data_IF_046350953358
#
_entry.id   IF_046350953358
#
_cell.length_a   1.000
_cell.length_b   1.000
_cell.length_c   1.000
_cell.angle_alpha   90.00
_cell.angle_beta   90.00
_cell.angle_gamma   90.00
#
_symmetry.space_group_name_H-M   'P 1'
#
loop_
_entity.id
_entity.type
_entity.pdbx_description
1 polymer ?
#
# COMPACT_ATOMS: atom_id res chain seq x y z
N UNK A 1 -23.35 -18.74 -12.32
CA UNK A 1 -21.69 -18.93 -12.48
C UNK A 1 -21.48 -19.64 -14.11
N UNK A 2 -22.68 -20.61 -14.32
CA UNK A 2 -22.86 -21.07 -15.79
C UNK A 2 -22.43 -20.23 -16.79
N UNK A 3 -23.53 -18.92 -16.85
CA UNK A 3 -23.44 -17.74 -17.67
C UNK A 3 -21.84 -17.42 -18.14
N UNK A 4 -21.41 -16.79 -17.23
CA UNK A 4 -19.86 -15.90 -16.82
C UNK A 4 -19.02 -16.88 -17.02
N UNK A 5 -18.85 -18.23 -17.07
CA UNK A 5 -18.14 -19.24 -17.86
C UNK A 5 -18.27 -19.32 -19.41
N UNK A 6 -19.57 -19.77 -19.50
CA UNK A 6 -20.15 -19.44 -21.14
C UNK A 6 -19.48 -18.05 -21.81
N UNK A 7 -19.60 -16.99 -21.57
CA UNK A 7 -19.00 -15.70 -22.00
C UNK A 7 -17.99 -15.54 -21.91
N UNK A 8 -17.05 -16.76 -21.48
CA UNK A 8 -15.62 -16.45 -21.61
C UNK A 8 -15.12 -17.86 -22.15
N UNK A 9 -16.07 -19.01 -22.89
CA UNK A 9 -15.42 -20.09 -22.94
C UNK A 9 -14.38 -20.43 -24.24
N UNK A 10 -14.23 -19.34 -25.11
CA UNK A 10 -13.63 -19.73 -26.20
C UNK A 10 -12.18 -19.37 -25.82
N UNK A 11 -11.80 -18.58 -25.02
CA UNK A 11 -10.50 -17.75 -24.25
C UNK A 11 -10.22 -19.00 -23.09
N UNK A 12 -11.42 -19.66 -21.86
CA UNK A 12 -10.54 -20.73 -21.18
C UNK A 12 -10.77 -22.39 -21.96
N UNK A 13 -11.20 -22.44 -23.00
CA UNK A 13 -10.61 -23.42 -23.89
C UNK A 13 -9.40 -23.44 -24.70
N UNK A 14 -9.10 -22.34 -24.69
CA UNK A 14 -7.76 -22.12 -24.73
C UNK A 14 -6.43 -22.62 -24.24
N UNK A 15 -6.91 -21.48 -22.99
CA UNK A 15 -6.34 -22.23 -21.61
C UNK A 15 -6.19 -23.67 -21.35
N UNK A 16 -6.91 -24.02 -21.24
CA UNK A 16 -6.94 -25.86 -21.26
C UNK A 16 -6.41 -26.70 -22.10
N UNK A 17 -6.56 -26.10 -23.13
CA UNK A 17 -5.77 -27.32 -24.47
C UNK A 17 -4.35 -26.76 -24.05
N UNK A 18 -4.13 -25.54 -23.73
CA UNK A 18 -2.62 -25.13 -24.09
C UNK A 18 -1.91 -26.14 -22.19
N UNK A 19 -2.84 -25.77 -21.69
CA UNK A 19 -2.75 -26.99 -20.18
C UNK A 19 -2.12 -28.42 -20.69
N UNK A 20 -2.93 -28.98 -21.43
CA UNK A 20 -3.08 -30.13 -21.96
C UNK A 20 -2.12 -30.49 -22.71
N UNK A 21 -1.08 -29.63 -23.79
CA UNK A 21 -0.07 -29.57 -24.00
C UNK A 21 -0.16 -29.89 -25.73
N UNK A 22 0.84 -29.10 -26.64
CA UNK A 22 1.05 -29.09 -28.07
C UNK A 22 0.68 -30.56 -28.77
N UNK A 23 1.23 -30.93 -27.98
CA UNK A 23 1.90 -32.89 -28.89
C UNK A 23 0.51 -33.62 -28.40
N UNK A 24 -0.34 -33.21 -27.42
CA UNK A 24 -1.64 -33.99 -27.18
C UNK A 24 -3.18 -33.80 -27.97
N UNK A 25 -2.96 -32.00 -28.10
CA UNK A 25 -4.04 -31.65 -28.88
C UNK A 25 -3.70 -31.40 -30.25
N UNK A 26 -2.80 -31.68 -31.21
CA UNK A 26 -2.24 -31.55 -32.57
C UNK A 26 -3.36 -30.88 -33.54
N UNK A 27 -3.96 -29.68 -32.65
CA UNK A 27 -4.55 -28.44 -33.25
C UNK A 27 -4.24 -27.12 -33.18
N UNK A 28 -4.09 -26.26 -33.32
CA UNK A 28 -4.20 -24.75 -32.94
C UNK A 28 -5.46 -24.25 -31.74
N UNK A 29 -5.26 -24.42 -30.55
CA UNK A 29 -6.10 -24.33 -30.00
C UNK A 29 -7.15 -22.58 -30.02
N UNK A 30 -6.39 -21.53 -30.90
CA UNK A 30 -7.03 -20.19 -31.01
C UNK A 30 -7.93 -20.50 -32.28
N UNK A 31 -7.94 -21.69 -33.32
CA UNK A 31 -8.63 -21.60 -34.41
C UNK A 31 -9.82 -22.60 -34.19
N UNK A 32 -10.25 -23.14 -33.02
CA UNK A 32 -11.41 -24.06 -32.76
C UNK A 32 -12.52 -23.28 -32.42
N UNK A 33 -13.60 -24.05 -32.63
CA UNK A 33 -14.77 -23.77 -32.37
C UNK A 33 -15.28 -23.78 -30.93
N UNK A 34 -16.02 -22.84 -30.40
CA UNK A 34 -16.65 -23.24 -29.05
C UNK A 34 -16.96 -24.30 -28.84
N UNK A 35 -16.54 -25.16 -27.37
CA UNK A 35 -17.00 -26.19 -26.72
C UNK A 35 -16.16 -27.18 -27.65
N UNK A 36 -15.28 -27.07 -28.57
CA UNK A 36 -14.19 -27.94 -29.38
C UNK A 36 -13.63 -29.39 -27.95
N UNK A 37 -13.09 -28.16 -27.13
CA UNK A 37 -11.97 -29.11 -25.94
C UNK A 37 -13.49 -30.19 -25.65
N UNK A 38 -14.72 -30.26 -25.15
CA UNK A 38 -15.80 -31.27 -24.77
C UNK A 38 -16.19 -32.08 -25.68
N UNK A 39 -16.26 -31.68 -27.02
CA UNK A 39 -16.55 -32.44 -28.29
C UNK A 39 -15.82 -33.40 -28.64
N UNK A 40 -14.54 -33.26 -28.48
CA UNK A 40 -13.08 -33.93 -28.96
C UNK A 40 -12.70 -35.13 -27.74
N UNK A 41 -13.78 -34.67 -26.52
CA UNK A 41 -12.99 -35.82 -25.12
C UNK A 41 -11.73 -35.13 -24.59
N UNK A 42 -11.46 -34.26 -24.55
CA UNK A 42 -9.95 -33.82 -24.37
C UNK A 42 -9.71 -33.95 -22.79
N UNK A 43 -9.14 -34.57 -22.31
CA UNK A 43 -8.63 -34.63 -20.52
C UNK A 43 -7.14 -34.03 -20.14
N UNK A 44 -7.74 -33.21 -19.26
CA UNK A 44 -6.72 -32.27 -18.41
C UNK A 44 -5.46 -33.35 -17.06
N UNK A 45 -4.41 -33.65 -17.03
CA UNK A 45 -3.96 -34.15 -16.18
C UNK A 45 -3.90 -33.24 -14.35
N UNK A 46 -3.60 -34.18 -13.49
CA UNK A 46 -3.31 -33.18 -12.15
C UNK A 46 -2.48 -32.36 -12.87
N UNK A 47 -1.26 -32.75 -12.88
CA UNK A 47 -0.13 -32.05 -13.10
C UNK A 47 -0.42 -30.66 -14.02
N UNK A 48 -0.83 -31.14 -15.16
CA UNK A 48 -1.12 -29.84 -16.34
C UNK A 48 -1.93 -29.24 -15.27
N UNK A 49 -2.91 -29.68 -14.57
CA UNK A 49 -4.31 -28.35 -14.07
C UNK A 49 -2.79 -27.60 -13.09
N UNK A 50 -2.56 -28.52 -12.36
CA UNK A 50 -1.31 -27.44 -10.98
C UNK A 50 -0.25 -26.58 -12.37
N UNK A 51 0.05 -26.80 -12.81
CA UNK A 51 1.11 -26.28 -13.79
C UNK A 51 0.16 -25.06 -14.58
N UNK A 52 -0.88 -25.41 -14.95
CA UNK A 52 -1.59 -24.30 -15.38
C UNK A 52 -2.17 -22.95 -13.57
N UNK A 53 -2.07 -23.68 -12.46
CA UNK A 53 -2.53 -22.74 -11.60
C UNK A 53 -1.63 -22.35 -10.68
N UNK A 54 -0.16 -22.98 -11.06
CA UNK A 54 1.08 -22.10 -10.98
C UNK A 54 0.84 -21.00 -12.14
N UNK A 55 1.12 -21.20 -13.16
CA UNK A 55 1.22 -20.85 -14.19
C UNK A 55 0.57 -19.04 -14.16
N UNK A 56 -0.33 -19.44 -13.35
CA UNK A 56 -1.53 -18.06 -13.39
C UNK A 56 -1.35 -17.45 -12.10
N UNK A 57 -0.05 -17.94 -11.36
CA UNK A 57 -0.16 -17.82 -9.89
C UNK A 57 -1.65 -17.78 -8.89
N UNK A 58 -2.23 -18.69 -9.23
CA UNK A 58 -3.68 -18.86 -8.33
C UNK A 58 -2.66 -20.29 -7.12
N UNK A 59 -2.18 -20.73 -7.52
CA UNK A 59 -1.20 -22.08 -6.69
C UNK A 59 0.22 -21.13 -6.76
N UNK A 60 0.92 -21.18 -4.93
CA UNK A 60 0.51 -20.98 -4.23
C UNK A 60 -0.10 -20.15 -3.39
N UNK A 61 -0.36 -19.12 -4.39
CA UNK A 61 -0.25 -17.37 -3.78
C UNK A 61 -1.85 -17.41 -3.53
N UNK A 62 -2.81 -17.60 -4.33
CA UNK A 62 -4.27 -17.70 -3.43
C UNK A 62 -4.82 -19.02 -3.06
N UNK A 63 -4.45 -20.47 -3.19
CA UNK A 63 -4.99 -21.57 -2.39
C UNK A 63 -3.64 -22.27 -2.83
N UNK A 64 -3.54 -23.29 -1.18
CA UNK A 64 -2.39 -23.85 -1.01
C UNK A 64 -2.25 -24.93 -1.92
N UNK A 65 -1.37 -26.06 -1.98
CA UNK A 65 -1.71 -27.54 -2.69
C UNK A 65 -2.50 -28.30 -2.47
N UNK A 66 -2.66 -28.63 -0.75
CA UNK A 66 -3.66 -29.51 -0.38
C UNK A 66 -5.45 -29.01 -0.89
N UNK A 67 -4.78 -27.77 -0.61
CA UNK A 67 -6.91 -27.39 -1.76
C UNK A 67 -6.79 -27.27 -3.02
N UNK A 68 -5.71 -27.18 -3.70
CA UNK A 68 -5.90 -27.27 -5.13
C UNK A 68 -5.85 -29.20 -5.47
N UNK A 69 -5.77 -30.17 -4.55
CA UNK A 69 -6.02 -31.47 -4.93
C UNK A 69 -7.51 -31.74 -4.59
N UNK A 70 -7.89 -31.08 -3.73
CA UNK A 70 -9.52 -30.86 -3.01
C UNK A 70 -10.38 -30.66 -3.92
N UNK A 71 -9.97 -29.19 -5.02
CA UNK A 71 -10.53 -28.57 -6.14
C UNK A 71 -10.38 -29.60 -7.27
N UNK A 72 -9.42 -30.38 -7.83
CA UNK A 72 -9.16 -31.81 -8.59
C UNK A 72 -10.43 -32.87 -8.30
N UNK A 73 -11.72 -32.64 -8.59
CA UNK A 73 -12.08 -33.87 -8.16
C UNK A 73 -12.51 -34.49 -9.57
N UNK A 74 -11.66 -35.63 -9.79
CA UNK A 74 -11.80 -36.40 -10.95
C UNK A 74 -13.46 -37.39 -11.15
N UNK A 75 -14.33 -36.73 -11.99
CA UNK A 75 -15.85 -37.29 -12.12
C UNK A 75 -15.58 -38.66 -12.74
N UNK A 76 -15.93 -39.87 -12.14
CA UNK A 76 -15.72 -40.98 -12.68
C UNK A 76 -15.88 -42.06 -11.25
N UNK A 77 -16.39 -42.93 -11.12
CA UNK A 77 -16.80 -44.33 -10.80
C UNK A 77 -16.24 -45.45 -11.60
N UNK A 78 -15.02 -45.23 -12.02
CA UNK A 78 -14.39 -46.24 -12.86
C UNK A 78 -12.66 -46.40 -13.23
N UNK A 79 -12.25 -47.08 -13.28
CA UNK A 79 -10.45 -47.12 -13.18
C UNK A 79 -10.04 -46.04 -13.99
N UNK A 80 -10.43 -45.48 -14.79
CA UNK A 80 -9.87 -44.60 -15.60
C UNK A 80 -9.24 -43.17 -14.99
N UNK A 81 -8.11 -43.05 -15.83
CA UNK A 81 -7.01 -41.88 -14.93
C UNK A 81 -7.32 -41.30 -14.31
N UNK A 82 -6.66 -40.29 -13.43
CA UNK A 82 -6.72 -38.84 -12.57
C UNK A 82 -7.04 -37.92 -13.48
N UNK A 83 -8.10 -37.67 -14.49
CA UNK A 83 -8.08 -36.46 -15.31
C UNK A 83 -9.20 -35.99 -15.31
N UNK A 84 -9.33 -35.11 -15.48
CA UNK A 84 -10.26 -33.78 -15.64
C UNK A 84 -10.71 -33.19 -16.76
N UNK A 85 -12.28 -33.48 -17.43
CA UNK A 85 -12.92 -33.23 -18.55
C UNK A 85 -12.72 -31.51 -18.45
N UNK A 86 -13.00 -30.59 -19.63
CA UNK A 86 -13.39 -29.57 -19.60
C UNK A 86 -14.24 -29.00 -19.08
N UNK A 87 -15.67 -29.55 -18.53
CA UNK A 87 -16.24 -29.36 -18.18
C UNK A 87 -15.83 -29.19 -16.08
N UNK A 88 -15.41 -30.41 -16.10
CA UNK A 88 -14.75 -30.31 -14.54
C UNK A 88 -13.16 -29.36 -14.40
N UNK A 89 -13.24 -28.66 -15.51
CA UNK A 89 -12.23 -27.98 -15.55
C UNK A 89 -13.04 -26.46 -15.04
N UNK A 90 -13.97 -26.10 -15.56
CA UNK A 90 -14.92 -24.92 -15.56
C UNK A 90 -15.30 -24.98 -14.29
N UNK A 91 -15.92 -26.28 -13.56
CA UNK A 91 -16.15 -26.35 -12.32
C UNK A 91 -15.28 -25.84 -11.24
N UNK A 92 -14.18 -26.32 -11.52
CA UNK A 92 -13.04 -26.19 -10.67
C UNK A 92 -12.38 -24.95 -10.37
N UNK A 93 -12.49 -24.23 -11.84
CA UNK A 93 -12.30 -23.10 -11.44
C UNK A 93 -13.50 -21.93 -10.51
N UNK A 94 -14.45 -22.41 -11.10
CA UNK A 94 -15.83 -21.30 -10.25
C UNK A 94 -15.53 -22.00 -8.77
N UNK A 95 -15.72 -23.17 -8.21
CA UNK A 95 -14.86 -23.68 -6.66
C UNK A 95 -13.49 -23.17 -6.43
N UNK A 96 -12.52 -22.49 -7.20
CA UNK A 96 -11.84 -22.12 -6.61
C UNK A 96 -11.78 -20.32 -6.88
N UNK A 97 -12.83 -19.51 -7.34
CA UNK A 97 -12.71 -18.52 -7.41
C UNK A 97 -13.79 -18.31 -6.07
N UNK A 98 -14.83 -19.50 -5.62
CA UNK A 98 -15.38 -19.25 -4.58
C UNK A 98 -14.95 -19.52 -3.34
N UNK A 99 -13.58 -20.37 -3.47
CA UNK A 99 -12.77 -20.95 -2.37
C UNK A 99 -11.69 -19.29 -1.57
N UNK A 100 -11.37 -18.73 -3.12
CA UNK A 100 -10.64 -17.64 -3.16
C UNK A 100 -11.42 -16.28 -2.86
N UNK A 101 -12.41 -15.88 -2.99
CA UNK A 101 -12.99 -14.38 -3.43
C UNK A 101 -14.75 -14.92 -1.86
N UNK A 102 -14.49 -16.18 -1.17
CA UNK A 102 -15.58 -16.21 -0.05
C UNK A 102 -15.25 -15.70 1.28
N UNK A 103 -15.69 -14.76 2.08
CA UNK A 103 -16.04 -14.52 3.46
C UNK A 103 -16.60 -13.46 3.40
N UNK A 104 -16.57 -12.45 4.60
CA UNK A 104 -17.33 -11.36 4.87
C UNK A 104 -17.03 -10.03 4.07
N UNK A 105 -15.10 -9.90 3.98
CA UNK A 105 -14.43 -9.06 2.99
C UNK A 105 -14.68 -8.82 1.29
N UNK A 106 -15.23 -10.37 0.94
CA UNK A 106 -15.75 -10.46 -0.36
C UNK A 106 -17.47 -10.59 -0.72
N UNK A 107 -17.90 -11.19 0.29
CA UNK A 107 -19.33 -11.65 0.17
C UNK A 107 -20.40 -10.02 0.07
N UNK A 108 -19.60 -9.15 1.07
CA UNK A 108 -20.19 -7.61 0.76
C UNK A 108 -20.17 -6.61 -0.63
N UNK A 109 -18.81 -6.78 -1.33
CA UNK A 109 -18.56 -6.08 -2.50
C UNK A 109 -19.02 -7.49 -3.49
N UNK A 110 -19.01 -8.24 -3.99
CA UNK A 110 -18.75 -9.41 -5.00
C UNK A 110 -20.47 -10.69 -4.16
N UNK A 111 -21.24 -10.21 -3.96
CA UNK A 111 -22.54 -10.93 -3.47
C UNK A 111 -22.69 -12.35 -4.57
N UNK A 112 -22.65 -11.90 -5.79
CA UNK A 112 -22.81 -12.56 -6.81
C UNK A 112 -21.62 -13.52 -7.01
N UNK A 113 -21.56 -15.40 -7.01
CA UNK A 113 -20.80 -16.19 -7.29
C UNK A 113 -20.13 -15.82 -8.61
N UNK A 114 -21.19 -15.32 -9.34
CA UNK A 114 -20.62 -14.83 -11.13
C UNK A 114 -19.68 -13.47 -10.59
N UNK A 115 -19.44 -12.95 -9.99
CA UNK A 115 -18.53 -11.65 -9.69
C UNK A 115 -17.31 -12.01 -9.15
N UNK A 116 -17.29 -13.32 -8.22
CA UNK A 116 -16.16 -13.60 -8.07
C UNK A 116 -14.95 -14.85 -9.17
N UNK A 117 -16.39 -15.17 -9.82
CA UNK A 117 -15.51 -15.82 -11.26
C UNK A 117 -15.02 -14.67 -12.07
N UNK A 118 -15.81 -13.33 -11.84
CA UNK A 118 -14.87 -12.55 -12.89
C UNK A 118 -13.96 -12.00 -12.35
N UNK A 119 -13.52 -11.89 -11.06
CA UNK A 119 -12.33 -11.46 -10.22
C UNK A 119 -11.31 -12.65 -10.42
N UNK A 120 -11.43 -13.74 -10.56
CA UNK A 120 -10.43 -15.09 -10.67
C UNK A 120 -10.27 -15.15 -12.40
N UNK A 121 -11.07 -14.84 -13.01
CA UNK A 121 -10.53 -14.67 -14.91
C UNK A 121 -9.90 -13.42 -14.76
N UNK A 122 -9.97 -12.28 -14.39
CA UNK A 122 -9.35 -10.64 -14.23
C UNK A 122 -8.03 -11.20 -13.54
N UNK A 123 -7.74 -11.90 -12.17
CA UNK A 123 -6.71 -12.63 -11.70
C UNK A 123 -5.66 -13.23 -12.77
N UNK A 124 -6.55 -14.41 -13.76
CA UNK A 124 -5.37 -15.11 -14.44
C UNK A 124 -5.35 -14.34 -15.79
N UNK A 125 -6.33 -13.28 -16.20
CA UNK A 125 -5.53 -12.36 -17.15
C UNK A 125 -4.41 -11.59 -17.06
N UNK A 126 -4.23 -11.51 -15.34
CA UNK A 126 -2.70 -10.49 -15.65
C UNK A 126 -1.52 -10.54 -15.43
N UNK A 127 -1.79 -12.39 -15.31
CA UNK A 127 -0.44 -12.70 -15.72
C UNK A 127 0.03 -12.76 -17.47
N UNK A 128 -0.70 -11.43 -18.02
CA UNK A 128 -0.25 -10.54 -19.18
C UNK A 128 0.03 -9.60 -17.82
N UNK A 129 1.37 -9.06 -17.65
CA UNK A 129 2.28 -8.38 -16.84
C UNK A 129 1.28 -7.29 -15.81
N UNK A 130 0.40 -6.95 -15.58
CA UNK A 130 -0.64 -6.20 -14.54
C UNK A 130 -0.67 -6.36 -12.95
N UNK A 131 -0.61 -7.78 -12.58
CA UNK A 131 -0.95 -8.03 -11.27
C UNK A 131 0.64 -8.94 -10.45
N UNK A 132 1.56 -8.21 -10.57
CA UNK A 132 2.53 -8.69 -9.96
C UNK A 132 3.03 -8.40 -8.03
N UNK A 133 2.24 -7.10 -7.96
CA UNK A 133 2.37 -7.38 -6.89
C UNK A 133 1.16 -7.15 -5.59
N UNK A 134 0.02 -7.36 -5.98
CA UNK A 134 -1.29 -7.58 -5.10
C UNK A 134 -1.59 -8.71 -3.97
N UNK A 135 -0.76 -9.80 -5.08
CA UNK A 135 -0.87 -10.89 -4.04
C UNK A 135 -0.13 -10.76 -2.99
N UNK A 136 1.21 -10.28 -2.46
CA UNK A 136 1.69 -9.73 -1.13
C UNK A 136 0.96 -9.11 -0.47
N UNK A 137 0.09 -7.86 -0.96
CA UNK A 137 -0.70 -7.39 0.00
C UNK A 137 -1.93 -7.96 0.65
N UNK A 138 -2.40 -8.91 0.40
CA UNK A 138 -3.64 -9.64 0.32
C UNK A 138 -3.03 -10.41 1.35
N UNK A 139 -1.97 -11.14 1.51
CA UNK A 139 -1.26 -11.96 2.90
C UNK A 139 -1.06 -11.34 3.70
N UNK A 140 -0.31 -9.83 3.39
CA UNK A 140 -0.66 -9.07 5.11
C UNK A 140 -1.18 -7.93 5.48
N UNK A 141 -2.49 -7.80 4.52
CA UNK A 141 -3.60 -7.48 4.93
C UNK A 141 -4.70 -8.56 5.77
N UNK A 142 -3.95 -9.68 5.99
CA UNK A 142 -4.76 -10.63 7.08
C UNK A 142 -3.65 -10.74 8.34
N UNK A 143 -2.99 -10.02 8.27
CA UNK A 143 -1.43 -10.23 9.70
C UNK A 143 -2.49 -8.77 10.11
N UNK A 144 -2.67 -8.06 9.39
CA UNK A 144 -3.71 -6.56 10.04
C UNK A 144 -5.00 -6.51 10.90
N UNK A 145 -5.75 -7.54 10.27
CA UNK A 145 -6.85 -7.75 10.63
C UNK A 145 -7.51 -8.35 12.17
N UNK A 146 -6.08 -9.02 12.83
CA UNK A 146 -6.56 -9.57 13.74
C UNK A 146 -6.66 -8.51 15.06
N UNK A 147 -5.83 -7.23 13.96
CA UNK A 147 -6.10 -5.47 15.04
C UNK A 147 -7.86 -5.45 14.94
N UNK A 148 -8.58 -5.41 15.22
CA UNK A 148 -9.94 -4.73 15.02
C UNK A 148 -10.48 -3.32 15.81
N UNK A 149 -11.30 -1.76 15.11
CA UNK A 149 -11.73 -2.10 13.80
C UNK A 149 -11.82 -0.57 14.03
N UNK A 150 -12.07 0.12 12.64
CA UNK A 150 -13.34 1.36 12.54
C UNK A 150 -13.16 1.37 11.09
N UNK A 151 -14.51 2.16 10.45
CA UNK A 151 -14.96 2.05 9.14
C UNK A 151 -15.56 3.38 9.29
N UNK A 152 -14.78 3.96 8.28
CA UNK A 152 -15.36 5.24 7.26
C UNK A 152 -15.22 5.31 6.33
N UNK A 153 -16.39 5.11 4.49
CA UNK A 153 -15.77 5.18 3.58
C UNK A 153 -16.17 6.68 3.21
N UNK A 154 -15.06 7.73 3.71
CA UNK A 154 -14.84 9.11 3.23
C UNK A 154 -15.02 9.17 1.76
N UNK A 155 -15.96 9.99 1.28
CA UNK A 155 -16.18 10.81 -0.06
C UNK A 155 -15.24 11.30 -0.36
N UNK A 156 -14.04 10.95 -1.14
CA UNK A 156 -13.00 11.47 -1.60
C UNK A 156 -12.94 12.88 -2.34
N UNK A 157 -14.42 13.35 -2.55
CA UNK A 157 -14.58 15.15 -3.51
C UNK A 157 -14.72 15.46 -2.33
N UNK A 158 -14.94 15.70 -0.85
CA UNK A 158 -15.15 16.68 0.42
C UNK A 158 -13.67 16.32 0.59
N UNK A 159 -12.49 15.99 0.76
CA UNK A 159 -11.13 16.65 1.13
C UNK A 159 -10.37 17.90 0.23
N UNK A 160 -10.02 17.76 -0.91
CA UNK A 160 -10.24 18.36 -1.58
C UNK A 160 -10.70 20.07 -1.74
N UNK A 161 -11.49 20.50 -0.95
CA UNK A 161 -12.11 21.78 -0.41
C UNK A 161 -11.38 22.48 1.33
N UNK A 162 -10.74 21.58 1.87
CA UNK A 162 -9.42 21.73 2.56
C UNK A 162 -8.28 22.77 1.93
N UNK A 163 -8.12 21.86 0.49
CA UNK A 163 -6.86 22.66 -0.43
C UNK A 163 -6.94 23.87 -0.35
N UNK A 164 -8.57 24.18 -0.80
CA UNK A 164 -8.80 25.80 -1.74
C UNK A 164 -8.33 27.11 -0.35
N UNK A 165 -8.20 26.32 1.24
CA UNK A 165 -7.69 27.09 2.16
C UNK A 165 -6.15 27.81 2.26
N UNK A 166 -5.49 26.76 1.67
CA UNK A 166 -3.98 27.19 0.73
C UNK A 166 -3.74 27.57 -0.20
N UNK A 167 -4.26 28.90 -1.09
CA UNK A 167 -4.24 29.40 -1.69
C UNK A 167 -2.66 30.10 -2.70
N UNK A 168 -1.69 29.67 -1.23
CA UNK A 168 -0.55 29.78 -2.23
C UNK A 168 0.19 28.15 -2.33
N UNK A 169 -0.41 26.97 -2.09
CA UNK A 169 0.20 25.72 -2.29
C UNK A 169 -0.30 25.08 -3.83
N UNK A 170 -1.18 26.16 -4.50
CA UNK A 170 -1.44 25.55 -5.91
C UNK A 170 -0.36 26.50 -6.79
N UNK A 171 -0.14 27.47 -6.82
CA UNK A 171 1.15 28.08 -7.33
C UNK A 171 2.37 26.95 -7.39
N UNK A 172 2.53 26.60 -6.11
CA UNK A 172 3.52 25.85 -5.85
C UNK A 172 3.44 24.25 -6.55
N UNK A 173 2.56 23.89 -6.40
CA UNK A 173 2.24 22.39 -7.47
C UNK A 173 2.42 22.91 -8.92
N UNK A 174 1.89 24.01 -9.57
CA UNK A 174 1.91 24.10 -10.78
C UNK A 174 3.16 23.93 -11.31
N UNK A 175 4.27 24.88 -10.49
CA UNK A 175 5.71 24.92 -10.53
C UNK A 175 6.38 23.55 -10.74
N UNK A 176 5.97 22.84 -9.85
CA UNK A 176 6.65 21.18 -9.77
C UNK A 176 6.00 20.86 -11.04
N UNK A 177 5.02 20.60 -11.31
CA UNK A 177 4.36 20.41 -12.58
C UNK A 177 5.08 20.86 -13.66
N UNK A 178 5.54 21.90 -14.45
CA UNK A 178 5.91 22.13 -15.12
C UNK A 178 7.47 22.25 -15.25
N UNK A 179 7.94 21.68 -13.86
CA UNK A 179 9.30 21.24 -14.04
C UNK A 179 9.72 20.23 -15.42
N UNK A 180 8.78 19.31 -14.70
CA UNK A 180 8.27 18.02 -15.39
C UNK A 180 7.83 17.70 -16.88
N UNK A 181 7.27 18.70 -17.33
CA UNK A 181 6.88 19.06 -18.30
C UNK A 181 7.88 19.18 -19.49
N UNK A 182 7.40 18.64 -20.72
CA UNK A 182 8.29 19.15 -21.88
C UNK A 182 8.40 20.92 -22.16
N UNK A 183 9.55 21.33 -22.42
CA UNK A 183 9.56 22.72 -22.72
C UNK A 183 8.61 23.26 -23.62
N UNK A 184 7.67 24.20 -23.48
CA UNK A 184 6.72 24.79 -24.09
C UNK A 184 5.24 23.79 -24.24
N UNK A 185 5.39 22.74 -23.69
CA UNK A 185 4.24 21.36 -23.16
C UNK A 185 3.62 21.96 -22.20
N UNK A 186 2.05 22.39 -21.72
CA UNK A 186 0.84 22.67 -20.86
C UNK A 186 0.67 20.72 -20.53
N UNK A 187 1.03 19.50 -20.59
CA UNK A 187 0.54 18.85 -20.28
C UNK A 187 1.97 17.87 -19.94
N UNK A 188 1.79 16.55 -18.79
CA UNK A 188 2.80 15.54 -18.57
C UNK A 188 2.66 14.58 -18.97
N UNK A 189 3.87 14.10 -19.49
CA UNK A 189 3.78 12.39 -20.35
C UNK A 189 3.87 11.33 -18.60
N UNK A 190 3.17 10.15 -19.21
CA UNK A 190 3.74 9.13 -18.03
C UNK A 190 5.45 9.08 -17.34
N UNK A 191 5.77 9.13 -18.57
CA UNK A 191 7.46 9.23 -17.86
C UNK A 191 7.76 10.34 -17.11
N UNK A 192 7.50 11.74 -17.71
CA UNK A 192 7.30 12.88 -16.77
C UNK A 192 6.79 12.58 -15.81
N UNK A 193 5.80 11.90 -15.18
CA UNK A 193 4.76 11.70 -13.97
C UNK A 193 5.73 10.98 -13.16
N UNK A 194 6.39 9.51 -13.31
CA UNK A 194 7.09 8.49 -12.95
C UNK A 194 8.58 9.28 -12.32
N UNK A 195 8.73 10.07 -13.44
CA UNK A 195 10.54 11.15 -12.90
C UNK A 195 10.07 11.92 -11.74
N UNK A 196 9.00 12.35 -11.54
CA UNK A 196 8.34 13.50 -10.50
C UNK A 196 8.62 12.47 -9.68
N UNK A 197 7.61 11.57 -9.48
CA UNK A 197 7.19 11.00 -8.08
C UNK A 197 8.50 10.10 -7.81
N UNK A 198 9.92 9.48 -8.78
CA UNK A 198 11.46 9.27 -8.27
C UNK A 198 11.94 10.04 -7.51
N UNK A 199 11.87 11.30 -8.52
CA UNK A 199 12.59 12.56 -7.66
C UNK A 199 11.90 13.10 -6.44
N UNK A 200 10.64 12.84 -6.16
CA UNK A 200 10.30 12.79 -4.61
C UNK A 200 10.98 12.02 -3.55
N UNK A 201 11.34 11.17 -3.74
CA UNK A 201 11.93 10.15 -3.19
C UNK A 201 10.85 8.83 -2.91
N UNK A 202 9.66 8.80 -3.38
CA UNK A 202 8.30 7.86 -3.35
C UNK A 202 8.84 6.80 -3.96
N UNK A 203 9.98 6.67 -5.15
CA UNK A 203 10.24 5.09 -5.86
C UNK A 203 11.02 4.62 -5.35
N UNK A 204 11.77 4.85 -4.47
CA UNK A 204 13.01 4.39 -3.86
C UNK A 204 12.58 3.36 -2.73
N UNK A 205 13.52 2.32 -2.82
CA UNK A 205 13.63 1.10 -2.37
C UNK A 205 13.53 1.02 -0.84
N UNK A 206 14.06 2.31 -0.18
CA UNK A 206 14.70 2.46 1.13
C UNK A 206 13.45 3.85 1.76
N UNK A 207 12.28 3.80 0.90
CA UNK A 207 11.82 4.72 1.26
C UNK A 207 10.31 3.69 2.35
N UNK A 208 10.32 3.97 3.62
CA UNK A 208 9.20 3.22 4.24
C UNK A 208 7.61 3.03 3.64
N UNK A 209 7.71 4.57 2.48
CA UNK A 209 6.17 4.44 2.17
C UNK A 209 6.18 4.93 0.82
N UNK A 210 7.43 3.85 0.21
CA UNK A 210 7.32 2.85 -1.21
C UNK A 210 6.21 3.24 -2.46
N UNK A 211 6.32 3.74 -3.04
CA UNK A 211 5.00 3.47 -4.38
C UNK A 211 5.89 2.72 -5.26
N UNK A 212 4.99 1.65 -5.93
CA UNK A 212 5.94 0.45 -6.96
C UNK A 212 5.13 0.84 -7.72
N UNK A 213 6.20 0.60 -9.27
CA UNK A 213 5.80 1.19 -10.44
C UNK A 213 4.58 0.58 -11.03
N UNK A 214 3.91 -0.35 -10.37
CA UNK A 214 2.40 -0.49 -10.94
C UNK A 214 1.63 0.29 -10.09
N UNK A 215 1.76 0.65 -9.04
CA UNK A 215 1.05 2.11 -8.40
C UNK A 215 0.84 3.02 -8.92
N UNK A 216 2.14 3.76 -9.52
CA UNK A 216 2.11 4.79 -9.86
C UNK A 216 1.45 4.57 -11.58
N UNK A 217 1.78 3.45 -12.27
CA UNK A 217 0.81 3.61 -13.44
C UNK A 217 -0.32 3.12 -13.45
N UNK A 218 -1.42 2.68 -12.23
CA UNK A 218 -2.92 2.96 -12.03
C UNK A 218 -2.87 4.69 -11.38
N UNK A 219 -2.19 4.93 -10.84
CA UNK A 219 -2.88 6.37 -10.28
C UNK A 219 -2.53 7.46 -12.10
N UNK A 220 -1.71 6.68 -12.78
CA UNK A 220 -1.54 8.03 -14.07
C UNK A 220 -2.64 7.09 -14.85
N UNK A 221 -2.88 6.29 -14.94
CA UNK A 221 -4.26 5.71 -15.68
C UNK A 221 -5.55 6.57 -15.39
N UNK A 222 -5.89 6.49 -13.85
CA UNK A 222 -6.71 6.98 -13.29
C UNK A 222 -7.04 8.54 -13.49
N UNK A 223 -5.81 9.26 -13.73
CA UNK A 223 -5.43 10.49 -14.00
C UNK A 223 -6.02 10.89 -15.35
N UNK A 224 -5.65 10.15 -16.28
CA UNK A 224 -5.91 10.12 -18.00
C UNK A 224 -7.72 9.49 -18.15
N UNK A 225 -8.18 8.51 -17.20
CA UNK A 225 -9.39 8.48 -17.63
C UNK A 225 -10.79 9.31 -16.99
N UNK A 226 -10.16 9.62 -15.83
CA UNK A 226 -10.37 10.74 -15.32
C UNK A 226 -11.01 12.44 -16.09
N UNK A 227 -9.27 12.55 -16.83
CA UNK A 227 -9.73 13.73 -17.84
C UNK A 227 -10.40 13.63 -18.91
N UNK A 228 -10.75 12.15 -19.37
CA UNK A 228 -10.69 11.47 -20.50
C UNK A 228 -12.28 11.95 -20.96
N UNK A 229 -13.26 11.67 -19.73
CA UNK A 229 -14.69 12.55 -19.47
C UNK A 229 -14.64 13.47 -20.17
N UNK A 230 -13.99 14.66 -19.87
CA UNK A 230 -14.52 15.77 -20.06
C UNK A 230 -14.01 16.36 -21.83
N UNK A 231 -13.29 15.73 -22.37
CA UNK A 231 -12.54 16.47 -23.35
C UNK A 231 -12.75 15.43 -24.51
N UNK A 232 -13.41 14.10 -24.90
CA UNK A 232 -13.47 13.21 -26.12
C UNK A 232 -12.38 12.86 -26.66
N UNK A 233 -11.08 13.23 -26.17
CA UNK A 233 -10.01 12.53 -26.54
C UNK A 233 -8.63 11.85 -25.93
N UNK A 234 -8.67 10.90 -26.73
CA UNK A 234 -7.82 10.01 -25.88
C UNK A 234 -6.12 10.59 -26.09
N UNK A 235 -5.91 11.27 -25.30
CA UNK A 235 -4.51 11.68 -24.66
C UNK A 235 -3.79 10.69 -24.22
N UNK A 236 -2.13 10.74 -24.37
CA UNK A 236 -0.93 9.94 -23.43
C UNK A 236 -0.77 11.25 -22.31
N UNK A 237 -0.94 12.55 -22.78
CA UNK A 237 -0.56 13.24 -21.26
C UNK A 237 -2.03 13.50 -20.77
N UNK A 238 -1.34 14.20 -19.36
CA UNK A 238 -1.99 14.50 -18.25
C UNK A 238 -1.90 16.24 -18.23
N UNK A 239 -3.18 16.78 -17.69
CA UNK A 239 -3.14 18.03 -17.71
C UNK A 239 -2.70 18.59 -16.28
N UNK A 240 -2.43 19.61 -15.27
CA UNK A 240 -1.89 20.37 -14.61
C UNK A 240 -3.52 19.68 -13.03
N UNK A 241 -4.80 20.23 -13.68
CA UNK A 241 -6.04 19.86 -12.95
C UNK A 241 -5.59 18.17 -12.57
N UNK A 242 -5.76 17.77 -13.99
CA UNK A 242 -5.29 15.46 -13.44
C UNK A 242 -4.36 15.37 -12.80
N UNK A 243 -2.92 16.33 -13.10
CA UNK A 243 -1.75 15.56 -12.13
C UNK A 243 -2.32 16.43 -10.22
N UNK A 244 -2.82 17.63 -10.35
CA UNK A 244 -3.28 17.60 -9.18
C UNK A 244 -4.14 16.57 -7.89
N UNK A 245 -5.09 16.16 -8.76
CA UNK A 245 -6.50 14.91 -8.41
C UNK A 245 -5.27 13.70 -8.45
N UNK A 246 -4.00 13.63 -9.68
CA UNK A 246 -2.97 12.41 -8.85
C UNK A 246 -2.25 12.50 -7.66
N UNK A 247 -1.82 13.54 -7.11
CA UNK A 247 -1.05 13.89 -6.01
C UNK A 247 -1.84 13.39 -4.88
N UNK A 248 -2.97 13.87 -4.78
CA UNK A 248 -4.61 13.07 -3.82
C UNK A 248 -4.49 11.52 -3.79
N UNK A 249 -4.01 10.94 -5.08
CA UNK A 249 -4.45 9.69 -5.31
C UNK A 249 -3.05 9.01 -4.18
N UNK A 250 -1.76 9.62 -4.53
CA UNK A 250 -0.19 9.58 -4.22
C UNK A 250 -0.74 9.26 -2.64
N UNK A 251 -1.16 10.80 -1.95
CA UNK A 251 -1.23 11.07 -0.77
C UNK A 251 -2.15 9.64 -0.24
N UNK A 252 -3.39 9.45 -0.85
CA UNK A 252 -4.41 8.33 -0.09
C UNK A 252 -3.77 7.01 -0.18
N UNK A 253 -3.25 6.64 -1.06
CA UNK A 253 -2.10 5.71 -1.34
C UNK A 253 -1.41 5.49 -0.10
N UNK A 254 -0.09 6.64 -0.15
CA UNK A 254 0.52 6.49 0.84
C UNK A 254 0.30 7.10 2.56
N UNK A 255 -0.88 7.22 2.75
CA UNK A 255 -0.93 7.94 4.07
C UNK A 255 -2.43 7.34 4.45
N UNK A 256 -3.24 6.19 3.69
CA UNK A 256 -4.18 4.85 3.90
C UNK A 256 -4.50 4.99 5.42
N UNK A 257 -3.39 3.97 6.53
CA UNK A 257 -3.06 3.79 7.49
C UNK A 257 -3.11 4.90 8.88
N UNK A 258 -2.46 5.44 8.20
CA UNK A 258 -1.34 6.56 9.01
C UNK A 258 -2.48 7.92 9.17
N UNK A 259 -2.89 8.75 8.40
CA UNK A 259 -3.48 9.89 8.54
C UNK A 259 -5.38 9.85 8.05
N UNK A 260 -6.17 10.33 8.88
CA UNK A 260 -7.30 10.82 8.19
C UNK A 260 -7.31 11.07 7.11
N UNK A 261 -8.31 11.00 5.98
CA UNK A 261 -8.39 11.08 4.81
C UNK A 261 -8.02 12.44 4.04
N UNK A 262 -8.51 13.53 5.30
CA UNK A 262 -8.20 15.13 5.23
C UNK A 262 -7.31 15.69 5.79
N UNK A 263 -6.08 14.82 6.09
CA UNK A 263 -4.81 15.22 6.35
C UNK A 263 -4.07 14.72 5.85
N UNK A 264 -4.11 13.58 4.70
CA UNK A 264 -3.35 12.69 3.75
C UNK A 264 -2.45 13.37 2.90
N UNK A 265 -2.79 14.48 2.18
CA UNK A 265 -2.29 15.36 0.93
C UNK A 265 -1.59 16.28 1.61
N UNK A 266 -2.31 16.95 2.58
CA UNK A 266 -0.96 17.75 3.69
C UNK A 266 0.13 17.48 4.22
N UNK A 267 -0.14 15.93 4.47
CA UNK A 267 1.32 14.88 5.12
C UNK A 267 2.07 14.82 3.67
N UNK A 268 1.44 14.22 2.49
CA UNK A 268 2.41 14.14 1.65
C UNK A 268 3.17 15.89 0.79
N UNK A 269 2.58 16.78 1.13
CA UNK A 269 2.74 18.60 0.72
C UNK A 269 4.00 18.60 1.25
N UNK A 270 4.03 18.26 2.88
CA UNK A 270 5.12 18.67 4.35
C UNK A 270 6.23 17.41 4.28
N UNK A 271 6.15 16.55 3.78
CA UNK A 271 7.05 15.42 4.11
C UNK A 271 7.68 15.39 2.40
N UNK A 272 7.20 15.53 1.48
CA UNK A 272 7.91 15.38 0.06
C UNK A 272 7.86 16.44 -1.01
N UNK A 273 6.81 17.37 -1.15
CA UNK A 273 6.59 18.27 -2.10
C UNK A 273 7.58 19.03 -1.60
N UNK A 274 7.12 20.39 -0.79
CA UNK A 274 8.27 21.01 -0.20
C UNK A 274 9.76 21.04 -0.26
N UNK A 275 9.95 19.42 0.46
CA UNK A 275 11.64 19.31 0.17
C UNK A 275 12.06 19.29 -1.16
N UNK A 276 11.21 18.52 -2.03
CA UNK A 276 11.98 18.55 -3.51
C UNK A 276 11.87 19.86 -4.24
N UNK A 277 10.64 20.52 -3.76
CA UNK A 277 10.66 21.96 -4.28
C UNK A 277 12.09 22.78 -3.76
N UNK A 278 12.60 22.57 -2.73
CA UNK A 278 13.69 23.24 -2.53
C UNK A 278 14.45 22.86 -3.00
N UNK A 279 14.46 21.41 -3.13
CA UNK A 279 15.93 20.97 -3.83
C UNK A 279 15.74 21.22 -5.20
N UNK A 280 15.15 21.42 -6.04
CA UNK A 280 15.19 22.09 -7.31
C UNK A 280 15.12 23.47 -7.58
N UNK A 281 14.74 24.19 -6.33
CA UNK A 281 15.43 25.20 -6.53
C UNK A 281 16.97 25.81 -5.84
N UNK A 282 17.51 24.70 -5.09
CA UNK A 282 19.04 24.85 -5.33
C UNK A 282 19.78 24.53 -6.16
N UNK A 283 19.04 23.80 -7.11
CA UNK A 283 19.58 22.94 -8.38
C UNK A 283 19.89 24.10 -9.37
N UNK A 284 18.44 24.85 -9.74
CA UNK A 284 18.80 25.95 -10.51
C UNK A 284 18.87 27.44 -10.19
N UNK A 285 19.19 27.89 -9.08
CA UNK A 285 19.76 28.97 -8.75
C UNK A 285 20.95 29.62 -8.44
N UNK A 286 21.89 30.48 -9.74
CA UNK A 286 22.99 30.89 -9.10
C UNK A 286 23.00 32.06 -8.31
N UNK A 287 22.06 32.64 -7.97
CA UNK A 287 21.82 33.87 -7.61
C UNK A 287 21.04 33.47 -6.50
N UNK A 288 22.16 33.79 -4.83
CA UNK A 288 22.16 33.52 -3.31
C UNK A 288 20.77 34.10 -2.86
N UNK A 289 20.27 35.65 -3.71
CA UNK A 289 19.29 36.26 -2.97
C UNK A 289 17.93 35.55 -3.03
N UNK A 290 17.78 35.37 -4.96
CA UNK A 290 16.39 34.88 -5.45
C UNK A 290 16.23 33.74 -4.59
N UNK A 291 17.31 32.68 -4.37
CA UNK A 291 17.17 31.61 -3.33
C UNK A 291 16.92 31.34 -1.93
N UNK A 292 17.70 32.44 -1.08
CA UNK A 292 16.95 32.63 -0.09
C UNK A 292 15.56 33.12 0.32
N UNK A 293 15.38 34.31 -0.44
CA UNK A 293 13.77 34.99 -0.87
C UNK A 293 12.87 33.83 -0.98
N UNK A 294 13.47 32.76 -1.68
CA UNK A 294 12.21 31.30 -2.27
C UNK A 294 11.97 30.63 -1.17
N UNK A 295 13.15 29.95 -0.67
CA UNK A 295 13.33 29.75 1.05
C UNK A 295 12.42 30.23 2.23
N UNK A 296 12.84 31.06 2.38
CA UNK A 296 11.62 32.25 3.25
C UNK A 296 9.82 31.55 2.58
N UNK A 297 9.67 32.02 1.53
CA UNK A 297 7.92 31.35 1.04
C UNK A 297 7.68 30.11 1.21
N UNK A 298 8.85 29.08 1.03
CA UNK A 298 8.67 28.30 1.19
C UNK A 298 8.90 27.70 2.47
N UNK A 299 9.17 28.05 3.52
CA UNK A 299 8.73 28.18 5.13
C UNK A 299 7.91 28.46 5.69
N UNK A 300 7.80 29.71 4.98
CA UNK A 300 6.11 30.44 5.37
C UNK A 300 5.00 29.31 5.26
N UNK A 301 5.17 28.85 3.37
CA UNK A 301 4.26 28.09 3.31
C UNK A 301 4.06 26.59 4.30
N UNK A 302 5.30 26.27 4.43
CA UNK A 302 5.47 24.92 5.59
C UNK A 302 4.44 25.26 6.68
N UNK A 303 4.41 26.27 7.60
CA UNK A 303 4.34 27.05 8.88
C UNK A 303 2.64 27.26 8.49
N UNK A 304 2.09 27.77 6.99
CA UNK A 304 0.58 27.73 6.88
C UNK A 304 -0.10 26.60 7.12
N UNK A 305 0.58 25.46 6.22
CA UNK A 305 0.41 23.85 6.35
C UNK A 305 0.60 23.27 7.70
N UNK A 306 1.38 23.36 7.92
CA UNK A 306 1.28 23.09 9.32
C UNK A 306 -0.04 23.58 10.70
N UNK A 307 -0.08 24.75 10.58
CA UNK A 307 -0.97 25.55 11.04
C UNK A 307 -2.59 24.97 10.54
N UNK A 308 -2.56 24.85 9.28
CA UNK A 308 -3.85 24.36 9.08
C UNK A 308 -4.08 22.57 9.26
N UNK A 309 -2.82 21.95 9.15
CA UNK A 309 -2.71 20.34 9.91
C UNK A 309 -3.65 20.45 11.45
N UNK A 310 -2.83 20.80 12.58
CA UNK A 310 -3.45 21.63 13.96
C UNK A 310 -4.71 21.61 14.26
N UNK A 311 -5.32 22.79 13.00
CA UNK A 311 -6.89 22.93 13.40
C UNK A 311 -7.81 22.34 13.10
N UNK A 312 -7.68 21.20 12.70
CA UNK A 312 -8.59 20.74 12.27
C UNK A 312 -8.97 18.92 12.66
N UNK A 313 -7.43 18.48 13.43
CA UNK A 313 -7.63 17.41 13.89
C UNK A 313 -8.73 17.00 14.92
N UNK A 314 -9.51 16.00 14.82
CA UNK A 314 -10.48 15.72 16.02
C UNK A 314 -9.37 15.27 16.81
N UNK A 315 -9.27 15.72 18.05
CA UNK A 315 -8.43 15.19 19.27
C UNK A 315 -9.47 13.25 19.60
N UNK A 316 -9.30 12.78 18.87
CA UNK A 316 -9.72 11.11 19.13
C UNK A 316 -8.61 10.91 19.54
N UNK A 317 -8.76 10.93 21.78
CA UNK A 317 -7.72 9.95 21.94
C UNK A 317 -7.57 8.98 21.74
N UNK A 318 -6.69 8.81 21.04
CA UNK A 318 -6.29 6.78 20.82
C UNK A 318 -5.61 6.53 22.32
N UNK A 319 -6.67 5.68 22.59
CA UNK A 319 -6.09 5.07 24.24
C UNK A 319 -4.58 4.62 23.88
N UNK A 320 -3.33 5.31 24.67
CA UNK A 320 -1.99 4.87 24.18
C UNK A 320 -2.02 3.45 24.64
N UNK A 321 -1.49 2.60 23.77
CA UNK A 321 -0.93 1.24 24.03
C UNK A 321 -0.35 1.17 25.73
N UNK A 322 -1.57 0.19 26.19
CA UNK A 322 -1.45 0.03 27.89
C UNK A 322 0.08 0.06 28.71
N UNK A 323 0.97 -0.13 27.73
CA UNK A 323 2.87 -0.23 28.10
C UNK A 323 3.25 1.17 28.02
N UNK A 324 2.73 2.42 27.02
CA UNK A 324 3.18 3.87 26.99
C UNK A 324 2.34 4.27 28.16
N UNK A 325 1.25 4.09 28.39
CA UNK A 325 0.88 4.98 29.21
C UNK A 325 1.37 4.72 30.41
N UNK A 326 2.13 3.27 31.49
CA UNK A 326 2.39 3.14 32.18
C UNK A 326 4.15 4.13 31.97
N UNK A 327 4.80 3.58 31.08
CA UNK A 327 6.04 4.39 30.64
C UNK A 327 6.44 5.92 31.20
N UNK A 328 5.09 6.56 30.41
CA UNK A 328 4.58 7.92 30.44
C UNK A 328 4.14 8.66 31.75
N UNK A 329 3.89 7.73 32.35
CA UNK A 329 3.25 8.31 34.07
C UNK A 329 4.11 7.70 34.51
N UNK A 330 5.27 6.46 34.54
CA UNK A 330 6.32 6.48 35.46
C UNK A 330 7.62 7.97 35.17
N UNK A 331 8.19 7.96 34.32
CA UNK A 331 8.62 8.75 33.69
C UNK A 331 8.30 10.19 34.02
N UNK A 332 6.81 10.86 34.06
CA UNK A 332 6.19 11.64 34.48
C UNK A 332 6.80 11.78 36.01
N UNK A 333 6.16 10.48 36.78
CA UNK A 333 6.75 10.87 38.51
C UNK A 333 8.08 10.73 38.76
N UNK A 334 8.94 10.24 37.73
CA UNK A 334 10.27 10.65 38.16
C UNK A 334 10.63 12.05 38.12
N UNK A 335 10.35 12.65 36.93
CA UNK A 335 10.39 14.33 36.18
C UNK A 335 10.12 15.07 37.81
N UNK A 336 8.84 14.62 38.04
CA UNK A 336 8.25 15.56 39.19
C UNK A 336 9.23 15.06 40.92
N UNK A 337 9.66 13.94 40.86
CA UNK A 337 10.27 13.14 42.02
C UNK A 337 11.88 13.92 41.90
N UNK A 338 12.48 13.96 40.66
CA UNK A 338 13.58 14.68 40.37
C UNK A 338 13.53 16.27 40.82
N UNK A 339 12.46 16.55 40.17
CA UNK A 339 12.40 18.55 40.46
C UNK A 339 11.88 18.69 41.78
N UNK A 340 11.41 18.11 42.22
CA UNK A 340 11.08 18.21 43.88
C UNK A 340 12.26 17.87 44.31
N UNK A 341 12.71 16.77 44.10
CA UNK A 341 14.43 16.78 44.99
C UNK A 341 15.71 17.60 44.33
N UNK A 342 15.36 17.94 43.20
CA UNK A 342 16.11 19.12 43.18
C UNK A 342 16.23 20.48 43.90
N UNK A 343 14.81 21.22 43.86
CA UNK A 343 14.18 22.11 44.89
C UNK A 343 14.63 22.03 46.15
N UNK A 344 15.17 21.26 46.99
CA UNK A 344 15.13 20.64 47.97
C UNK A 344 16.66 21.10 48.21
N UNK A 345 17.89 20.96 47.24
CA UNK A 345 19.01 21.40 47.32
C UNK A 345 19.55 22.74 47.82
N UNK A 346 19.83 23.05 48.66
CA UNK A 346 20.55 24.05 49.13
C UNK A 346 21.24 24.90 47.72
N UNK A 347 20.85 26.08 47.71
CA UNK A 347 21.87 27.03 46.29
C UNK A 347 23.20 27.36 47.37
N UNK A 348 23.98 26.53 47.05
CA UNK A 348 25.06 26.61 47.05
C UNK A 348 25.77 28.00 46.64
N UNK A 349 26.20 28.59 47.56
CA UNK A 349 27.06 29.96 47.03
C UNK A 349 28.70 30.08 47.34
N UNK A 350 28.90 28.78 47.67
CA UNK A 350 30.77 28.35 48.48
C UNK A 350 31.15 27.61 46.61
N UNK A 351 32.75 28.10 46.53
CA UNK A 351 33.45 27.76 45.50
C UNK A 351 33.47 25.74 45.89
N UNK A 352 33.83 25.44 44.63
CA UNK A 352 34.06 23.85 45.38
C UNK A 352 35.80 23.59 45.78
N UNK A 353 35.68 23.06 46.90
CA UNK A 353 36.63 22.02 47.24
C UNK A 353 35.90 20.86 48.68
N UNK A 354 36.07 19.88 47.54
CA UNK A 354 36.22 18.05 48.04
C UNK A 354 35.15 17.94 48.61
N UNK A 355 33.98 17.89 47.52
CA UNK A 355 32.58 17.47 48.78
C UNK A 355 32.56 15.84 48.66
N UNK A 356 32.47 15.30 49.56
CA UNK A 356 31.99 14.20 49.89
C UNK A 356 30.99 13.75 49.04
N UNK A 357 30.36 12.63 48.75
CA UNK A 357 29.12 11.93 48.08
C UNK A 357 28.01 12.78 49.10
N UNK A 358 27.30 13.68 49.00
CA UNK A 358 25.81 14.08 50.09
C UNK A 358 25.07 12.45 49.71
N UNK A 359 24.51 12.30 51.09
CA UNK A 359 23.14 11.25 50.67
C UNK A 359 22.00 11.21 49.58
N UNK A 360 21.91 12.08 49.22
CA UNK A 360 21.25 12.57 47.84
C UNK A 360 21.83 12.54 46.51
N UNK A 361 23.26 12.31 46.31
CA UNK A 361 23.42 11.62 45.03
C UNK A 361 23.51 10.19 45.14
N UNK A 362 23.56 9.54 46.30
CA UNK A 362 23.17 7.79 46.26
C UNK A 362 21.77 7.92 46.04
N UNK A 363 20.93 8.54 46.58
CA UNK A 363 19.73 8.51 46.62
C UNK A 363 19.15 8.46 44.83
N UNK A 364 20.11 9.83 44.29
CA UNK A 364 19.90 9.73 43.04
C UNK A 364 20.72 8.69 42.24
N UNK A 365 21.16 8.33 42.35
CA UNK A 365 22.31 6.87 41.62
C UNK A 365 21.59 5.67 41.85
N UNK A 366 20.50 5.40 43.01
CA UNK A 366 20.12 3.81 43.26
C UNK A 366 18.67 4.30 42.26
N UNK A 367 18.00 5.49 42.46
CA UNK A 367 17.12 5.71 40.94
C UNK A 367 17.31 5.55 39.73
N UNK A 368 18.55 6.08 39.44
CA UNK A 368 18.63 5.89 38.17
C UNK A 368 19.16 4.50 37.65
N UNK A 369 19.93 4.03 38.47
CA UNK A 369 19.83 1.81 38.42
C UNK A 369 18.52 1.36 38.23
N UNK A 370 17.63 1.48 39.78
CA UNK A 370 16.84 0.95 39.51
C UNK A 370 15.85 1.07 37.73
N UNK A 371 16.09 2.58 37.20
CA UNK A 371 15.68 2.76 36.18
C UNK A 371 15.98 1.83 34.70
N UNK A 372 17.48 1.99 35.01
CA UNK A 372 18.39 1.46 34.25
C UNK A 372 18.10 -0.56 34.29
N UNK A 373 17.56 -1.00 35.36
CA UNK A 373 17.60 -2.36 35.42
C UNK A 373 15.88 -2.74 34.64
N UNK A 374 14.63 -1.68 35.16
CA UNK A 374 14.08 -1.58 34.61
C UNK A 374 13.32 -1.57 32.82
N UNK A 375 14.25 -1.07 32.58
CA UNK A 375 14.05 -0.83 30.92
C UNK A 375 15.33 -1.91 30.29
N UNK A 376 16.43 -2.30 31.10
CA UNK A 376 16.93 -3.41 30.38
C UNK A 376 16.07 -5.18 30.32
N UNK A 377 15.61 -5.22 31.28
CA UNK A 377 14.60 -6.18 31.44
C UNK A 377 13.71 -6.30 30.98
N UNK A 378 12.69 -5.22 30.09
CA UNK A 378 12.18 -5.34 29.25
C UNK A 378 12.58 -5.16 27.70
N UNK A 379 14.04 -4.77 27.38
CA UNK A 379 14.43 -4.83 26.20
C UNK A 379 14.82 -6.47 25.90
N UNK A 380 15.00 -7.42 27.40
CA UNK A 380 15.41 -8.21 26.65
C UNK A 380 14.16 -9.10 26.74
N UNK A 381 13.19 -8.98 26.92
CA UNK A 381 11.67 -9.88 27.15
C UNK A 381 11.20 -9.45 25.90
N UNK A 382 11.44 -8.37 24.77
CA UNK A 382 11.37 -8.29 23.63
C UNK A 382 12.34 -8.95 22.48
N UNK A 383 13.37 -8.82 23.04
CA UNK A 383 14.59 -9.59 22.36
C UNK A 383 14.16 -10.96 22.14
N UNK A 384 13.43 -11.78 23.50
CA UNK A 384 13.15 -13.64 23.24
C UNK A 384 12.20 -13.84 22.58
N UNK A 385 11.32 -12.60 21.92
CA UNK A 385 9.78 -13.19 21.19
C UNK A 385 10.34 -13.12 19.85
N UNK A 386 11.53 -13.54 19.56
CA UNK A 386 12.16 -13.60 17.96
C UNK A 386 11.65 -14.88 17.70
N UNK A 387 11.08 -15.56 16.82
CA UNK A 387 11.32 -17.43 17.08
C UNK A 387 12.52 -17.25 15.90
N UNK A 388 13.24 -18.34 16.77
CA UNK A 388 14.80 -18.73 16.35
C UNK A 388 14.56 -18.73 14.37
N UNK A 389 15.46 -17.76 13.75
CA UNK A 389 15.98 -18.12 12.34
C UNK A 389 16.17 -19.67 12.28
N UNK A 390 15.37 -20.34 11.35
CA UNK A 390 15.99 -21.42 10.87
C UNK A 390 16.75 -21.24 9.39
N UNK A 391 17.95 -22.17 9.22
CA UNK A 391 18.76 -21.92 8.47
C UNK A 391 18.22 -22.36 7.08
#
# INVERSE_FOLDING_TARGET
>A
MADVLDEYAVALQVIFLDAIGVGTVRVNPRTQPRHYAQRAGHRLSVQGFLQLLQRYRICPDLVSRPQVLRLYTPRGRSNQKNEMDYVGFLSALGKAAQLIFSGPEWDGQYPDDNDKVRLLLLWMDENSAVFKNNGQCLCDAKKQRDAVPTNEAVSFTEDMDLLAHVEQLAPELERLFQLYCTRGHSSMSNLSFVHCLRDLGLCEAGNPRHLSTVDVDIIFRQMRCAQSSDTGTSSHSVSFAAFHAGLGLVAARLYEHVNPPRCRFLSLALEYVLPALVQADVESSCDSNAWRQRWQKLCTLREALLSAHERKGPKVPLPPPSDEVHVISELRALQELLTSKMSELPLSTAPPSLARPTAHMKTLEEALDRLAYSVHVRVDVSEETRPPSTI
#
